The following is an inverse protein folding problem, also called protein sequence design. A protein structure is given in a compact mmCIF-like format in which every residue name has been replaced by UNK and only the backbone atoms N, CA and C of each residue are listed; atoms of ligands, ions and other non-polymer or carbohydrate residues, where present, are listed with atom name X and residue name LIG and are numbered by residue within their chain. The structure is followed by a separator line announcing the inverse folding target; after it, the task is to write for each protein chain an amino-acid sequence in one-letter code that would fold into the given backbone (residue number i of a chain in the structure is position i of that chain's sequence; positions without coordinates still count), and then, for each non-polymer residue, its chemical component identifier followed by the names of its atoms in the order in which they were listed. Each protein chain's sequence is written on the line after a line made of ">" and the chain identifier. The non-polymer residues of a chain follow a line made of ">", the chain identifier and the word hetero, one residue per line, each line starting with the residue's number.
data_IF_225222866473
#
_entry.id   IF_225222866473
#
_cell.length_a   1.000
_cell.length_b   1.000
_cell.length_c   1.000
_cell.angle_alpha   90.00
_cell.angle_beta   90.00
_cell.angle_gamma   90.00
#
_symmetry.space_group_name_H-M   'P 1'
#
loop_
_entity.id
_entity.type
_entity.pdbx_description
1 polymer ?
#
# COMPACT_ATOMS: atom_id res chain seq x y z
N UNK A 1 -4.67 9.40 17.57
CA UNK A 1 -4.09 7.83 17.67
C UNK A 1 -3.55 8.02 18.95
N UNK A 2 -3.49 6.68 19.40
CA UNK A 2 -3.17 6.16 20.79
C UNK A 2 -1.14 6.24 20.71
N UNK A 3 -1.12 6.05 21.81
CA UNK A 3 0.37 6.30 21.93
C UNK A 3 1.25 4.44 21.84
N UNK A 4 0.22 3.52 21.74
CA UNK A 4 0.72 2.05 21.97
C UNK A 4 0.54 1.83 19.84
N UNK A 5 -0.45 2.55 18.84
CA UNK A 5 -0.52 2.31 17.71
C UNK A 5 1.03 2.61 17.27
N UNK A 6 1.30 4.02 17.53
CA UNK A 6 2.70 4.66 17.09
C UNK A 6 3.62 4.23 17.18
N UNK A 7 3.86 3.27 18.54
CA UNK A 7 4.90 2.38 18.57
C UNK A 7 4.99 1.10 18.02
N UNK A 8 3.77 0.23 17.37
CA UNK A 8 3.48 -0.64 16.58
C UNK A 8 4.04 -0.53 15.67
N UNK A 9 3.75 0.70 14.60
CA UNK A 9 4.10 0.83 13.80
C UNK A 9 5.72 1.32 13.16
N UNK A 10 6.59 1.58 14.40
CA UNK A 10 7.51 1.60 15.05
C UNK A 10 8.06 0.38 14.73
N UNK A 11 7.67 -0.11 15.75
CA UNK A 11 8.40 -2.04 15.84
C UNK A 11 8.25 -2.62 14.36
N UNK A 12 7.32 -2.76 13.87
CA UNK A 12 7.02 -2.85 12.55
C UNK A 12 8.13 -2.60 11.30
N UNK A 13 8.38 -1.49 11.20
CA UNK A 13 9.10 -1.14 10.06
C UNK A 13 10.64 -1.36 10.75
N UNK A 14 11.09 -1.27 11.63
CA UNK A 14 12.52 -1.90 12.60
C UNK A 14 12.50 -2.77 12.47
N UNK A 15 11.50 -3.86 12.23
CA UNK A 15 12.12 -5.40 11.58
C UNK A 15 11.92 -5.38 10.29
N UNK A 16 11.18 -4.86 9.24
CA UNK A 16 11.12 -4.85 7.88
C UNK A 16 12.37 -4.70 7.39
N UNK A 17 13.15 -3.50 7.85
CA UNK A 17 13.96 -2.73 7.30
C UNK A 17 15.20 -4.05 7.41
N UNK A 18 15.14 -4.67 8.30
CA UNK A 18 16.45 -5.47 8.12
C UNK A 18 16.39 -6.61 6.89
N UNK A 19 15.56 -6.77 5.73
CA UNK A 19 15.45 -7.94 4.95
C UNK A 19 15.83 -6.68 3.47
N UNK A 20 16.83 -5.45 4.30
CA UNK A 20 17.65 -4.98 3.27
C UNK A 20 18.60 -5.26 3.12
N UNK A 21 19.35 -5.44 1.96
CA UNK A 21 20.88 -6.12 1.58
C UNK A 21 21.29 -5.13 0.87
N UNK A 22 22.19 -4.77 0.49
CA UNK A 22 23.78 -3.71 -0.22
C UNK A 22 23.25 -4.51 -1.40
N UNK A 23 23.29 -3.30 -2.14
CA UNK A 23 23.46 -3.97 -3.55
C UNK A 23 22.02 -3.65 -4.31
N UNK A 24 20.97 -3.94 -3.29
CA UNK A 24 19.31 -4.33 -3.64
C UNK A 24 18.82 -3.01 -4.08
N UNK A 25 17.62 -2.91 -5.23
CA UNK A 25 16.98 -2.16 -5.75
C UNK A 25 15.34 -2.39 -4.61
N UNK A 26 14.93 -1.41 -3.92
CA UNK A 26 14.05 -1.29 -2.78
C UNK A 26 12.85 -0.28 -2.84
N UNK A 27 11.61 -0.89 -2.62
CA UNK A 27 10.31 -0.21 -3.54
C UNK A 27 9.74 0.61 -1.70
N UNK A 28 10.13 1.76 -1.85
CA UNK A 28 9.43 2.46 -0.57
C UNK A 28 7.95 2.97 -0.50
N UNK A 29 7.28 2.07 0.41
CA UNK A 29 5.52 2.41 0.34
C UNK A 29 5.63 3.27 0.91
N UNK A 30 3.83 3.62 1.07
CA UNK A 30 3.25 5.12 0.97
C UNK A 30 2.24 4.96 2.86
N UNK A 31 2.41 5.97 2.88
CA UNK A 31 1.37 6.01 4.59
C UNK A 31 2.39 6.37 5.62
N UNK A 32 1.58 6.33 7.41
CA UNK A 32 2.18 6.54 8.35
C UNK A 32 3.13 5.66 8.90
N UNK A 33 3.39 4.34 8.34
CA UNK A 33 3.84 3.16 8.57
C UNK A 33 4.91 3.13 7.57
N UNK A 34 4.54 3.19 6.36
CA UNK A 34 5.78 3.33 6.00
C UNK A 34 6.66 4.57 5.81
N UNK A 35 6.43 5.73 6.83
CA UNK A 35 7.26 6.68 6.56
C UNK A 35 8.54 6.02 8.00
N UNK A 36 7.80 5.35 8.59
CA UNK A 36 9.29 4.93 9.71
C UNK A 36 10.11 4.33 9.13
N UNK A 37 9.77 3.17 8.04
CA UNK A 37 10.99 2.54 7.50
C UNK A 37 11.55 3.20 6.50
N UNK A 38 11.26 4.33 5.98
CA UNK A 38 11.98 5.09 4.68
C UNK A 38 12.99 6.13 5.94
N UNK A 39 12.46 6.32 7.38
CA UNK A 39 13.42 6.95 8.07
C UNK A 39 14.42 5.98 8.85
N UNK A 40 13.83 4.83 8.68
CA UNK A 40 15.26 4.17 9.38
C UNK A 40 16.32 3.76 8.27
N UNK A 41 15.77 3.69 6.88
CA UNK A 41 16.56 3.33 5.32
C UNK A 41 17.35 4.31 5.50
N UNK A 42 17.36 5.18 5.77
CA UNK A 42 17.53 6.67 5.76
C UNK A 42 18.94 6.52 6.38
N UNK A 43 18.82 5.98 8.34
CA UNK A 43 19.49 5.99 8.58
C UNK A 43 20.97 5.18 8.45
N UNK A 44 20.13 4.23 8.16
CA UNK A 44 21.06 2.97 7.58
C UNK A 44 21.78 2.95 6.42
N UNK A 45 21.82 4.19 5.51
CA UNK A 45 22.57 5.14 4.34
C UNK A 45 23.27 5.68 5.04
N UNK A 46 23.19 6.35 5.81
CA UNK A 46 24.41 7.18 6.97
C UNK A 46 25.11 6.44 7.34
N UNK A 47 25.19 4.95 7.71
CA UNK A 47 25.72 3.98 8.10
C UNK A 47 26.49 2.96 7.55
N UNK A 48 26.38 3.55 6.12
CA UNK A 48 27.07 2.49 4.48
C UNK A 48 26.22 1.79 4.15
N UNK A 49 24.92 1.65 4.22
CA UNK A 49 24.06 0.23 3.14
C UNK A 49 23.99 1.57 2.16
N UNK A 50 24.29 0.30 1.02
CA UNK A 50 24.24 0.91 -0.41
C UNK A 50 23.04 -0.01 -1.74
N UNK A 51 22.16 1.09 -1.40
CA UNK A 51 20.81 0.82 -2.07
C UNK A 51 20.33 1.85 -3.38
N UNK A 52 19.54 1.34 -4.21
CA UNK A 52 18.66 2.08 -5.11
C UNK A 52 17.17 2.02 -4.33
N UNK A 53 16.21 2.69 -4.62
CA UNK A 53 15.20 3.24 -4.44
C UNK A 53 13.69 3.50 -5.44
N UNK A 54 12.84 2.88 -5.52
CA UNK A 54 11.55 3.21 -6.01
C UNK A 54 10.66 3.61 -5.05
N UNK A 55 10.26 5.05 -5.26
CA UNK A 55 8.78 5.72 -4.32
C UNK A 55 7.39 5.41 -4.76
N UNK A 56 6.56 4.94 -4.00
CA UNK A 56 5.12 4.43 -4.61
C UNK A 56 4.63 5.65 -4.74
N UNK A 57 4.87 6.69 -4.17
CA UNK A 57 3.83 8.32 -4.40
C UNK A 57 4.93 9.42 -4.50
N UNK A 58 4.75 10.55 -4.54
CA UNK A 58 5.20 12.18 -4.91
C UNK A 58 5.80 12.35 -3.78
N UNK A 59 4.87 11.77 -2.46
CA UNK A 59 5.31 12.26 -1.17
C UNK A 59 6.19 11.35 -0.16
N UNK A 60 6.04 9.88 -0.94
CA UNK A 60 7.20 9.28 -0.61
C UNK A 60 8.84 9.81 -1.32
N UNK A 61 8.70 10.07 -2.35
CA UNK A 61 10.24 10.72 -3.32
C UNK A 61 10.18 11.45 -2.67
N UNK A 62 9.49 12.65 -1.93
CA UNK A 62 10.04 13.76 -1.13
C UNK A 62 10.28 13.64 0.02
N UNK A 63 9.73 12.73 0.83
CA UNK A 63 10.42 12.22 2.15
C UNK A 63 11.64 10.99 1.62
N UNK A 64 11.85 10.59 0.35
CA UNK A 64 13.14 9.86 0.60
C UNK A 64 14.61 10.65 0.34
N UNK A 65 13.85 12.12 -0.59
CA UNK A 65 15.05 12.60 -1.04
C UNK A 65 15.75 13.88 -0.16
N UNK A 66 14.36 13.89 0.84
CA UNK A 66 15.41 14.51 2.01
C UNK A 66 16.06 13.55 3.15
N UNK A 67 16.33 12.98 2.70
CA UNK A 67 16.76 11.56 3.84
C UNK A 67 18.13 11.38 2.74
N UNK A 68 18.45 11.94 1.81
CA UNK A 68 19.28 11.12 0.55
C UNK A 68 19.58 9.93 0.53
N UNK A 69 18.04 9.50 0.19
CA UNK A 69 18.32 7.92 -0.13
C UNK A 69 18.60 7.90 -1.99
N UNK A 70 19.47 7.40 -2.29
CA UNK A 70 19.39 7.38 -3.84
C UNK A 70 18.56 6.48 -4.18
N UNK A 71 17.94 7.92 -5.46
CA UNK A 71 16.13 7.24 -6.45
C UNK A 71 16.26 6.43 -7.69
N UNK A 72 16.22 5.61 -8.11
CA UNK A 72 16.10 5.15 -9.54
C UNK A 72 14.66 5.02 -10.25
N UNK A 73 13.76 5.73 -11.45
CA UNK A 73 13.10 5.66 -12.08
C UNK A 73 12.72 4.06 -12.30
N UNK A 74 11.06 4.13 -12.25
CA UNK A 74 10.99 2.73 -12.06
C UNK A 74 11.33 2.08 -13.75
N UNK A 75 11.15 2.95 -14.80
CA UNK A 75 11.01 2.64 -16.28
C UNK A 75 12.54 2.09 -16.65
N UNK A 76 13.64 2.38 -15.61
CA UNK A 76 15.18 1.58 -15.81
C UNK A 76 15.38 0.76 -14.93
N UNK A 77 14.33 0.26 -13.93
CA UNK A 77 14.71 -1.13 -13.32
C UNK A 77 13.83 -2.64 -13.84
N UNK A 78 14.58 -3.32 -13.98
CA UNK A 78 13.76 -4.84 -14.55
C UNK A 78 12.62 -5.35 -12.71
N UNK A 79 13.14 -5.51 -12.07
CA UNK A 79 12.70 -6.51 -11.12
C UNK A 79 12.80 -5.17 -9.48
N UNK A 80 12.69 -5.41 -8.71
CA UNK A 80 12.74 -4.36 -7.30
C UNK A 80 12.85 -5.91 -6.11
N UNK A 81 13.94 -6.19 -5.60
CA UNK A 81 14.10 -6.89 -4.87
C UNK A 81 13.65 -7.36 -3.76
N UNK A 82 13.38 -6.00 -2.75
CA UNK A 82 12.10 -5.92 -2.09
C UNK A 82 11.30 -4.73 -2.17
N UNK A 83 10.12 -4.71 -1.33
CA UNK A 83 9.35 -3.43 -1.33
C UNK A 83 8.43 -3.25 0.49
N UNK A 84 8.97 -2.24 1.18
CA UNK A 84 8.46 -1.90 2.10
C UNK A 84 7.34 -1.13 2.70
N UNK A 85 6.23 -1.77 2.35
CA UNK A 85 4.63 -0.71 2.38
C UNK A 85 3.48 -1.11 3.59
N UNK A 86 2.66 -0.53 4.07
CA UNK A 86 1.82 -0.24 4.55
C UNK A 86 0.79 -0.82 3.89
N UNK A 87 -0.77 -1.58 4.98
CA UNK A 87 -2.00 -2.04 4.69
C UNK A 87 -2.73 -1.25 5.80
N UNK A 88 -4.46 -0.65 4.69
CA UNK A 88 -5.03 -0.28 5.46
C UNK A 88 -5.99 -1.62 6.14
N UNK A 89 -5.71 -2.59 5.86
CA UNK A 89 -6.37 -4.16 6.06
C UNK A 89 -5.27 -4.91 5.32
N UNK A 90 -5.26 -6.54 6.66
CA UNK A 90 -4.57 -7.59 5.87
C UNK A 90 -5.87 -8.52 6.59
N UNK A 91 -6.00 -9.75 6.01
CA UNK A 91 -6.36 -11.09 6.59
C UNK A 91 -5.64 -12.11 7.02
N UNK A 92 -5.80 -13.67 7.18
CA UNK A 92 -4.96 -14.59 7.87
C UNK A 92 -4.26 -14.86 6.32
N UNK A 93 -4.99 -14.67 5.04
CA UNK A 93 -4.41 -15.30 3.70
C UNK A 93 -3.19 -14.29 3.15
N UNK A 94 -2.86 -13.00 3.75
CA UNK A 94 -2.41 -12.09 3.79
C UNK A 94 -2.79 -11.11 2.13
N UNK A 95 -4.40 -11.16 2.10
CA UNK A 95 -4.91 -9.98 0.68
C UNK A 95 -5.24 -9.18 1.46
N UNK A 96 -4.99 -7.96 1.05
CA UNK A 96 -4.90 -6.36 1.41
C UNK A 96 -6.32 -5.67 0.68
N UNK A 97 -6.24 -4.56 2.16
CA UNK A 97 -6.70 -3.11 1.23
C UNK A 97 -5.43 -2.62 1.58
N UNK A 98 -4.80 -1.82 0.83
CA UNK A 98 -4.49 -0.49 0.66
C UNK A 98 -4.94 0.63 -0.52
N UNK A 99 -4.50 2.17 -0.35
CA UNK A 99 -5.17 2.87 -1.26
C UNK A 99 -5.72 4.04 -0.17
N UNK A 100 -5.41 3.84 1.16
CA UNK A 100 -6.38 4.60 2.24
C UNK A 100 -5.42 6.62 1.83
N UNK A 101 -3.87 6.36 1.74
CA UNK A 101 -3.01 7.30 1.08
C UNK A 101 -3.07 8.25 -0.45
N UNK A 102 -4.16 7.01 -0.96
CA UNK A 102 -4.39 7.14 -2.25
C UNK A 102 -2.94 7.02 -3.37
N UNK A 103 -2.47 6.25 -3.05
CA UNK A 103 -1.16 6.02 -4.17
C UNK A 103 -1.54 4.57 -4.62
N UNK A 104 -2.79 4.02 -4.40
CA UNK A 104 -2.73 2.47 -4.59
C UNK A 104 -2.13 2.05 -6.08
N UNK A 105 -2.20 2.57 -7.38
CA UNK A 105 -1.98 2.37 -8.44
C UNK A 105 -0.50 2.23 -8.57
N UNK A 106 0.45 3.21 -8.06
CA UNK A 106 1.85 3.19 -8.37
C UNK A 106 2.32 2.08 -7.18
N UNK A 107 1.71 1.81 -5.81
CA UNK A 107 2.30 1.17 -4.83
C UNK A 107 1.92 -0.22 -5.72
N UNK A 108 1.04 -0.54 -6.50
CA UNK A 108 0.32 -2.07 -7.11
C UNK A 108 1.75 -2.22 -8.11
N UNK A 109 2.02 -1.08 -9.06
CA UNK A 109 3.19 -1.61 -9.94
C UNK A 109 4.61 -1.71 -9.18
N UNK A 110 4.51 -0.92 -8.16
CA UNK A 110 5.71 -1.29 -7.85
C UNK A 110 5.87 -2.86 -7.38
N UNK A 111 4.59 -3.09 -6.42
CA UNK A 111 4.14 -4.21 -5.54
C UNK A 111 4.58 -5.17 -6.92
N UNK A 112 3.89 -5.27 -8.21
CA UNK A 112 3.73 -6.07 -9.44
C UNK A 112 5.73 -6.68 -10.04
N UNK A 113 6.13 -5.58 -9.91
CA UNK A 113 7.79 -5.91 -10.09
C UNK A 113 8.35 -6.63 -9.06
N UNK A 114 8.20 -6.91 -7.61
CA UNK A 114 9.00 -6.84 -6.64
C UNK A 114 9.03 -8.23 -6.32
N UNK A 115 9.71 -8.96 -6.16
CA UNK A 115 10.14 -10.42 -5.45
C UNK A 115 9.86 -10.56 -4.25
N UNK A 116 10.42 -9.54 -3.13
CA UNK A 116 9.58 -10.10 -1.88
C UNK A 116 9.37 -8.95 -1.45
N UNK A 117 7.67 -8.37 -1.21
CA UNK A 117 6.73 -7.85 -0.69
C UNK A 117 6.87 -7.77 0.48
N UNK A 118 6.85 -7.01 1.39
CA UNK A 118 6.64 -7.07 2.81
C UNK A 118 5.47 -5.74 3.43
N UNK A 119 5.10 -6.28 4.25
CA UNK A 119 3.90 -5.41 4.66
C UNK A 119 3.95 -5.14 5.96
N UNK A 120 4.26 -3.86 6.02
CA UNK A 120 4.19 -3.24 7.75
C UNK A 120 3.06 -3.14 8.26
N UNK A 121 2.76 -3.27 9.63
CA UNK A 121 1.08 -2.67 9.53
C UNK A 121 1.26 -2.75 11.52
N UNK A 122 0.31 -1.74 11.97
CA UNK A 122 0.04 -2.15 13.39
C UNK A 122 -1.26 -3.09 13.62
N UNK A 123 -1.22 -3.47 14.88
CA UNK A 123 -2.09 -4.65 15.14
C UNK A 123 -3.89 -4.17 15.48
N UNK A 124 -4.04 -2.65 14.60
CA UNK A 124 -5.88 -2.42 14.22
C UNK A 124 -5.67 -2.82 12.93
N UNK A 125 -4.47 -3.23 11.93
CA UNK A 125 -5.13 -3.69 10.75
C UNK A 125 -5.27 -5.21 10.74
N UNK A 126 -5.43 -5.98 11.24
CA UNK A 126 -5.60 -7.04 10.94
C UNK A 126 -6.95 -7.51 11.26
N UNK A 127 -7.89 -7.94 10.72
CA UNK A 127 -8.65 -8.44 10.31
C UNK A 127 -9.23 -9.70 9.84
N UNK A 128 -10.23 -10.57 10.38
CA UNK A 128 -10.81 -11.89 9.77
C UNK A 128 -11.21 -11.47 8.70
N UNK A 129 -11.94 -10.39 7.77
CA UNK A 129 -12.43 -10.63 7.06
C UNK A 129 -12.22 -9.23 6.38
N UNK A 130 -11.62 -9.28 5.20
CA UNK A 130 -11.61 -7.93 4.71
C UNK A 130 -13.04 -6.66 4.21
N UNK A 131 -13.02 -5.82 4.41
CA UNK A 131 -14.37 -4.91 4.15
C UNK A 131 -14.61 -3.48 5.39
N UNK A 132 -13.82 -3.96 6.44
CA UNK A 132 -14.33 -2.98 7.89
C UNK A 132 -13.88 -1.53 6.97
N UNK A 133 -12.47 -1.20 5.96
CA UNK A 133 -12.28 -0.19 5.69
C UNK A 133 -12.58 -0.29 4.11
N UNK A 134 -13.34 1.27 3.58
CA UNK A 134 -13.54 0.86 2.33
C UNK A 134 -13.10 1.05 1.26
N UNK A 135 -13.18 0.27 0.20
CA UNK A 135 -12.28 0.17 -0.67
C UNK A 135 -11.90 0.78 -1.83
N UNK A 136 -10.66 1.24 -1.86
CA UNK A 136 -10.45 2.74 -2.37
C UNK A 136 -10.09 2.07 -4.01
N UNK A 137 -10.67 3.13 -4.92
CA UNK A 137 -10.67 2.56 -6.16
C UNK A 137 -10.64 3.62 -6.93
N UNK A 138 -9.05 3.39 -8.03
CA UNK A 138 -8.72 4.95 -8.50
C UNK A 138 -9.93 5.06 -10.20
N UNK A 139 -10.02 6.01 -10.61
CA UNK A 139 -10.96 6.28 -11.97
C UNK A 139 -10.53 7.36 -12.30
N UNK A 140 -10.53 7.33 -13.65
CA UNK A 140 -10.52 8.50 -14.52
C UNK A 140 -11.78 9.55 -14.58
N UNK A 141 -11.23 10.56 -14.17
CA UNK A 141 -12.33 11.82 -14.12
C UNK A 141 -13.13 11.77 -14.97
N UNK A 142 -13.00 11.53 -15.98
CA UNK A 142 -14.04 11.09 -16.84
C UNK A 142 -15.34 10.75 -17.04
N UNK A 143 -14.77 9.19 -16.33
CA UNK A 143 -15.74 8.16 -15.97
C UNK A 143 -16.37 7.87 -14.48
N UNK A 144 -15.83 8.81 -13.53
CA UNK A 144 -16.16 8.50 -12.32
C UNK A 144 -17.54 8.10 -11.90
N UNK A 145 -18.27 9.13 -12.49
CA UNK A 145 -19.91 8.86 -11.83
C UNK A 145 -20.76 7.56 -13.00
N UNK A 146 -19.34 7.27 -14.63
CA UNK A 146 -20.52 5.67 -14.91
C UNK A 146 -19.50 5.10 -13.64
N UNK A 147 -18.26 4.68 -13.58
CA UNK A 147 -17.94 3.82 -12.71
C UNK A 147 -18.24 3.52 -10.87
N UNK A 148 -18.98 4.68 -10.40
CA UNK A 148 -19.59 4.61 -9.26
C UNK A 148 -20.86 3.88 -9.83
N UNK A 149 -21.71 4.32 -10.81
CA UNK A 149 -22.86 3.23 -10.82
C UNK A 149 -22.99 1.63 -11.30
N UNK A 150 -21.51 1.28 -11.78
CA UNK A 150 -20.94 -0.06 -11.84
C UNK A 150 -20.54 -0.88 -10.62
N UNK A 151 -20.14 0.51 -9.75
CA UNK A 151 -19.77 -0.56 -8.46
C UNK A 151 -21.22 -0.91 -7.71
N UNK A 152 -21.92 0.33 -7.86
CA UNK A 152 -23.54 -0.37 -7.53
C UNK A 152 -23.92 -1.30 -8.07
N UNK A 153 -23.95 -1.35 -9.27
CA UNK A 153 -24.04 -3.09 -9.69
C UNK A 153 -23.73 -4.04 -9.30
N UNK A 154 -22.32 -4.00 -8.98
CA UNK A 154 -21.61 -4.56 -7.82
C UNK A 154 -21.80 -5.07 -6.49
N UNK A 155 -22.94 -4.67 -6.05
CA UNK A 155 -23.40 -4.04 -4.73
C UNK A 155 -22.79 -3.18 -3.75
N UNK A 156 -21.78 -2.88 -4.10
CA UNK A 156 -20.98 -1.65 -3.24
C UNK A 156 -21.88 -0.65 -3.08
N UNK A 157 -21.35 0.18 -2.53
CA UNK A 157 -21.90 2.54 -2.79
C UNK A 157 -20.83 3.07 -2.09
N UNK A 158 -20.65 3.93 -2.29
CA UNK A 158 -19.21 4.75 -2.23
C UNK A 158 -19.57 6.35 -2.24
N UNK A 159 -18.55 7.03 -2.38
CA UNK A 159 -18.51 8.49 -2.77
C UNK A 159 -16.79 8.68 -3.54
N UNK A 160 -16.83 9.74 -4.28
CA UNK A 160 -15.83 10.09 -4.48
C UNK A 160 -15.22 11.20 -3.27
N UNK A 161 -13.95 10.84 -3.24
CA UNK A 161 -12.87 10.82 -1.73
C UNK A 161 -12.84 12.21 -1.83
N UNK A 162 -13.17 12.86 -1.14
CA UNK A 162 -13.60 14.09 -0.68
C UNK A 162 -12.46 14.92 0.42
N UNK A 163 -11.65 16.02 0.23
CA UNK A 163 -10.26 16.89 0.59
C UNK A 163 -11.00 18.16 0.75
N UNK A 164 -11.30 18.77 1.63
CA UNK A 164 -11.78 19.87 1.87
C UNK A 164 -12.80 20.40 0.76
N UNK A 165 -13.54 19.51 0.59
CA UNK A 165 -14.52 19.86 -0.30
C UNK A 165 -14.08 19.44 -1.63
N UNK A 166 -12.99 19.40 -2.13
CA UNK A 166 -12.73 19.02 -3.44
C UNK A 166 -12.31 17.62 -3.56
N UNK A 167 -12.79 17.24 -5.02
CA UNK A 167 -12.55 15.67 -5.20
C UNK A 167 -10.85 15.85 -4.86
N UNK A 168 -10.35 14.48 -4.22
CA UNK A 168 -8.78 14.34 -4.13
C UNK A 168 -8.57 13.74 -5.33
N UNK A 169 -7.02 14.31 -5.72
CA UNK A 169 -6.50 14.01 -7.02
C UNK A 169 -5.10 13.14 -6.70
N UNK A 170 -5.33 11.71 -7.34
CA UNK A 170 -4.05 11.08 -7.14
C UNK A 170 -2.82 11.75 -8.00
N UNK A 171 -1.45 11.01 -7.77
CA UNK A 171 -0.27 11.48 -8.09
C UNK A 171 -0.48 11.21 -10.13
N UNK A 172 -1.48 10.56 -10.27
CA UNK A 172 -2.03 9.96 -11.86
C UNK A 172 -2.67 11.22 -12.36
N UNK A 173 -3.19 12.03 -11.26
CA UNK A 173 -4.21 12.81 -12.36
C UNK A 173 -6.29 12.27 -12.10
N UNK A 174 -6.08 11.33 -11.10
CA UNK A 174 -7.71 10.74 -11.29
C UNK A 174 -8.07 10.79 -9.64
N UNK A 175 -9.22 10.26 -10.30
CA UNK A 175 -10.24 10.38 -8.79
C UNK A 175 -10.08 9.13 -8.45
N UNK A 176 -10.57 8.94 -7.08
CA UNK A 176 -10.71 7.76 -5.82
C UNK A 176 -12.18 8.00 -5.63
N UNK A 177 -12.51 6.71 -5.73
CA UNK A 177 -13.86 6.02 -5.28
C UNK A 177 -13.62 4.91 -3.62
N UNK A 178 -14.09 5.88 -2.46
CA UNK A 178 -14.10 5.18 -1.72
C UNK A 178 -15.51 4.54 -1.20
N UNK A 179 -15.46 2.71 -1.59
CA UNK A 179 -16.58 2.05 -1.94
C UNK A 179 -16.64 0.98 -0.48
N UNK A 180 -17.52 0.86 0.11
CA UNK A 180 -17.98 0.15 0.85
C UNK A 180 -18.50 -0.99 0.04
N UNK A 181 -18.37 -2.26 -0.16
CA UNK A 181 -18.68 -3.25 -0.23
C UNK A 181 -19.14 -4.45 1.28
N UNK A 182 -19.45 -3.52 2.31
CA UNK A 182 -19.74 -4.84 3.21
C UNK A 182 -18.28 -5.65 3.97
N UNK A 183 -18.63 -6.44 4.19
CA UNK A 183 -17.43 -7.85 4.34
C UNK A 183 -17.29 -8.31 2.98
N UNK A 184 -15.89 -8.50 2.85
CA UNK A 184 -15.70 -8.95 1.25
C UNK A 184 -15.15 -10.64 1.63
N UNK A 185 -16.40 -11.60 1.67
CA UNK A 185 -15.58 -12.88 1.60
C UNK A 185 -15.20 -13.58 0.69
N UNK A 186 -15.15 -13.16 -0.61
CA UNK A 186 -14.76 -13.40 -1.89
C UNK A 186 -13.67 -12.23 -2.88
N UNK A 187 -12.63 -11.87 -1.98
CA UNK A 187 -11.91 -10.62 -2.51
C UNK A 187 -11.44 -10.82 -3.92
N UNK A 188 -11.07 -12.05 -4.10
CA UNK A 188 -10.64 -12.11 -5.74
C UNK A 188 -11.49 -12.22 -6.70
N UNK A 189 -12.58 -12.14 -6.58
CA UNK A 189 -13.87 -12.83 -7.79
C UNK A 189 -14.01 -11.27 -7.36
N UNK A 190 -14.12 -10.12 -6.34
CA UNK A 190 -14.25 -8.83 -6.62
C UNK A 190 -13.49 -8.28 -7.13
N UNK A 191 -12.40 -8.65 -6.82
CA UNK A 191 -10.79 -7.46 -7.56
C UNK A 191 -11.28 -7.99 -9.22
N UNK A 192 -11.40 -9.18 -10.01
CA UNK A 192 -11.79 -9.51 -11.00
C UNK A 192 -12.82 -9.21 -12.09
N UNK A 193 -13.93 -8.49 -11.19
CA UNK A 193 -14.97 -8.07 -11.63
C UNK A 193 -15.05 -6.16 -11.92
N UNK A 194 -14.01 -5.89 -10.71
CA UNK A 194 -13.36 -4.23 -11.27
C UNK A 194 -12.62 -4.40 -12.01
N UNK A 195 -11.47 -4.97 -12.41
CA UNK A 195 -11.09 -5.48 -13.46
C UNK A 195 -11.56 -4.87 -14.72
N UNK A 196 -13.06 -5.54 -15.31
CA UNK A 196 -13.91 -5.32 -16.22
C UNK A 196 -14.35 -4.19 -16.23
N UNK A 197 -14.52 -2.91 -15.26
CA UNK A 197 -14.88 -2.12 -15.76
C UNK A 197 -14.38 -0.97 -16.08
N UNK A 198 -14.40 -0.80 -17.61
CA UNK A 198 -13.93 0.27 -18.50
C UNK A 198 -13.77 1.75 -17.27
N UNK A 199 -12.81 2.44 -17.24
CA UNK A 199 -12.34 3.78 -17.05
C UNK A 199 -12.22 3.86 -15.30
N UNK A 200 -12.38 2.78 -14.29
CA UNK A 200 -11.42 2.17 -13.50
C UNK A 200 -10.03 1.45 -14.23
N UNK A 201 -9.10 2.74 -13.00
CA UNK A 201 -7.97 2.40 -13.47
C UNK A 201 -7.35 1.58 -12.51
N UNK A 202 -7.50 1.62 -11.16
CA UNK A 202 -7.24 0.40 -9.84
C UNK A 202 -7.70 0.04 -9.43
N UNK A 203 -7.51 -0.67 -8.20
CA UNK A 203 -8.52 -0.95 -7.13
C UNK A 203 -7.44 -1.36 -5.51
N UNK A 204 -7.64 -1.02 -4.76
CA UNK A 204 -7.11 -1.19 -3.07
C UNK A 204 -6.84 -2.61 -2.89
N UNK A 205 -7.65 -3.83 -3.73
CA UNK A 205 -7.31 -5.04 -3.07
C UNK A 205 -6.64 -5.49 -3.88
N UNK A 206 -5.10 -6.01 -3.12
CA UNK A 206 -3.86 -6.98 -3.30
C UNK A 206 -4.05 -7.67 -2.91
N UNK A 207 -3.62 -8.80 -3.93
CA UNK A 207 -4.30 -9.95 -3.78
C UNK A 207 -3.26 -11.24 -4.33
N UNK A 208 -2.60 -12.03 -3.47
CA UNK A 208 -1.89 -12.45 -4.14
C UNK A 208 -0.19 -12.38 -4.09
N UNK A 209 -0.02 -10.62 -3.20
CA UNK A 209 1.23 -10.18 -4.02
C UNK A 209 2.30 -10.07 -2.49
N UNK A 210 1.59 -10.15 -1.98
CA UNK A 210 2.17 -10.23 -0.15
C UNK A 210 3.03 -10.75 0.26
N UNK A 211 4.37 -11.33 0.54
CA UNK A 211 5.03 -12.64 0.52
C UNK A 211 5.13 -12.52 2.24
N UNK A 212 4.89 -11.34 2.87
CA UNK A 212 4.90 -11.17 4.41
C UNK A 212 4.45 -10.31 4.78
N UNK A 213 3.58 -10.44 6.18
CA UNK A 213 2.97 -9.29 6.68
C UNK A 213 3.75 -9.49 8.07
N UNK A 214 4.71 -8.18 8.78
CA UNK A 214 5.19 -7.76 9.86
C UNK A 214 4.50 -6.96 10.96
N UNK A 215 3.83 -7.16 11.50
CA UNK A 215 2.64 -6.59 12.77
C UNK A 215 3.18 -6.25 13.61
N UNK A 216 3.42 -5.22 14.20
CA UNK A 216 3.59 -4.36 15.49
C UNK A 216 2.41 -5.05 16.28
N UNK A 217 2.64 -5.72 17.50
CA UNK A 217 1.90 -5.91 18.86
C UNK A 217 2.33 -5.67 19.86
N UNK A 218 1.72 -5.15 20.99
CA UNK A 218 2.11 -5.18 22.29
C UNK A 218 3.44 -5.15 22.71
N UNK A 219 4.28 -4.16 22.14
CA UNK A 219 6.08 -4.19 22.40
C UNK A 219 6.67 -5.23 21.65
N UNK A 220 6.28 -5.96 20.62
CA UNK A 220 6.81 -6.94 19.56
C UNK A 220 6.28 -6.81 18.33
N UNK A 221 6.98 -7.74 17.46
CA UNK A 221 6.55 -8.23 15.88
C UNK A 221 5.80 -9.59 15.79
N UNK A 222 4.65 -9.46 15.43
CA UNK A 222 4.26 -10.78 14.87
C UNK A 222 4.36 -11.04 13.53
N UNK A 223 4.79 -11.85 12.83
CA UNK A 223 5.46 -12.10 11.41
C UNK A 223 4.23 -13.36 10.68
N UNK A 224 3.51 -13.18 9.66
CA UNK A 224 2.54 -13.69 8.76
C UNK A 224 3.63 -13.53 7.75
N UNK A 225 4.02 -15.13 7.11
CA UNK A 225 4.36 -15.08 5.86
C UNK A 225 3.76 -16.39 4.89
N UNK A 226 3.56 -15.81 3.64
CA UNK A 226 2.65 -16.94 3.01
C UNK A 226 3.53 -18.48 2.86
N UNK A 227 2.41 -19.35 2.63
CA UNK A 227 3.23 -20.77 3.01
C UNK A 227 3.43 -21.02 1.37
N UNK A 228 4.57 -21.52 0.97
CA UNK A 228 4.71 -21.90 -0.49
C UNK A 228 4.07 -23.00 -1.43
#
# INVERSE_FOLDING_TARGET
>A
MTKNIEQEKQLAAKEAVKFIADHQIVGLGTGSTAYYAIREVGEMIKQGLDIQAVPTSNKTKELAESLHIPLVDINAVQSIDVTIDGADEFNRDLMLIKGGGGALLREKIVASLTREFIIIADSSKKVAVLGKFKLPIEVIPFAANYVLRQIQSLHGSGAIRSVGGKPFITDQGNFIVDADFGLITNPSQLAARLDEIVGLVEHGLFINMASKVIMGINGTTETFSREG
#
